data_IF_691248604078
#
_entry.id   IF_691248604078
#
_cell.length_a   1.000
_cell.length_b   1.000
_cell.length_c   1.000
_cell.angle_alpha   90.00
_cell.angle_beta   90.00
_cell.angle_gamma   90.00
#
_symmetry.space_group_name_H-M   'P 1'
#
loop_
_entity.id
_entity.type
_entity.pdbx_description
1 polymer ?
#
# COMPACT_ATOMS: atom_id res chain seq x y z
N UNK A 1 -4.51 26.49 -18.86
CA UNK A 1 -3.68 25.98 -17.88
C UNK A 1 -5.09 25.88 -16.60
N UNK A 2 -4.83 24.94 -16.13
CA UNK A 2 -5.43 24.92 -14.48
C UNK A 2 -4.34 25.34 -13.19
N UNK A 3 -4.91 26.45 -13.08
CA UNK A 3 -4.27 26.50 -11.35
C UNK A 3 -4.61 25.57 -10.34
N UNK A 4 -3.38 25.02 -9.38
CA UNK A 4 -3.53 24.48 -8.33
C UNK A 4 -2.60 25.44 -7.09
N UNK A 5 -3.22 25.85 -5.69
CA UNK A 5 -2.08 26.77 -4.95
C UNK A 5 -1.80 25.51 -3.97
N UNK A 6 -0.81 25.78 -3.58
CA UNK A 6 -0.03 24.52 -2.54
C UNK A 6 -1.06 24.65 -1.14
N UNK A 7 -1.57 25.29 -0.78
CA UNK A 7 -2.50 25.57 0.03
C UNK A 7 -3.40 24.74 -0.07
N UNK A 8 -4.26 24.51 -1.02
CA UNK A 8 -4.90 23.58 -1.43
C UNK A 8 -4.76 22.03 -1.28
N UNK A 9 -3.41 21.92 -1.93
CA UNK A 9 -1.86 20.80 -1.45
C UNK A 9 -1.94 19.89 -0.15
N UNK A 10 -1.52 21.18 0.80
CA UNK A 10 -1.36 20.83 1.84
C UNK A 10 -2.92 20.23 2.77
N UNK A 11 -3.83 21.07 2.24
CA UNK A 11 -5.24 21.13 3.22
C UNK A 11 -5.59 19.75 2.90
N UNK A 12 -5.70 19.40 1.82
CA UNK A 12 -6.08 17.70 1.09
C UNK A 12 -5.52 16.72 1.63
N UNK A 13 -4.23 16.93 1.49
CA UNK A 13 -2.95 15.71 2.37
C UNK A 13 -3.19 16.01 3.44
N UNK A 14 -3.59 16.47 4.47
CA UNK A 14 -3.63 17.01 5.81
C UNK A 14 -5.11 16.01 5.44
N UNK A 15 -6.44 16.13 5.47
CA UNK A 15 -7.81 15.61 5.42
C UNK A 15 -7.12 13.86 4.96
N UNK A 16 -6.30 13.65 3.99
CA UNK A 16 -6.04 12.17 3.55
C UNK A 16 -5.06 11.33 4.45
N UNK A 17 -4.18 11.98 5.54
CA UNK A 17 -3.46 11.49 5.98
C UNK A 17 -4.50 10.79 7.17
N UNK A 18 -5.53 11.78 7.75
CA UNK A 18 -6.27 11.30 9.25
C UNK A 18 -7.43 10.66 8.48
N UNK A 19 -8.20 10.67 7.24
CA UNK A 19 -8.86 9.52 7.00
C UNK A 19 -8.34 8.36 6.31
N UNK A 20 -7.32 8.07 6.01
CA UNK A 20 -6.64 7.16 5.66
C UNK A 20 -6.08 5.93 6.90
N UNK A 21 -5.93 6.77 8.07
CA UNK A 21 -5.65 6.21 9.23
C UNK A 21 -6.66 5.50 10.24
N UNK A 22 -7.84 6.16 9.81
CA UNK A 22 -9.18 6.15 10.55
C UNK A 22 -10.53 5.06 9.74
N UNK A 23 -10.14 4.86 8.56
CA UNK A 23 -11.34 4.49 7.42
C UNK A 23 -10.91 3.68 6.67
N UNK A 24 -10.90 2.36 6.42
CA UNK A 24 -10.70 1.93 5.03
C UNK A 24 -11.62 2.13 4.07
N UNK A 25 -11.26 2.14 3.02
CA UNK A 25 -11.93 2.48 1.60
C UNK A 25 -13.13 0.86 1.59
N UNK A 26 -14.22 1.25 0.65
CA UNK A 26 -15.56 0.62 0.73
C UNK A 26 -14.92 -1.01 -0.29
N UNK A 27 -13.69 -1.02 -1.15
CA UNK A 27 -13.77 -2.17 -1.65
C UNK A 27 -12.50 -3.20 -0.68
N UNK A 28 -11.85 -2.22 0.21
CA UNK A 28 -10.91 -3.31 1.00
C UNK A 28 -12.06 -3.65 2.73
N UNK A 29 -13.06 -2.66 2.81
CA UNK A 29 -14.06 -3.78 3.83
C UNK A 29 -15.18 -4.73 2.97
N UNK A 30 -15.58 -4.40 2.24
CA UNK A 30 -16.01 -5.36 1.50
C UNK A 30 -14.87 -7.25 1.22
N UNK A 31 -13.30 -6.59 1.05
CA UNK A 31 -12.52 -7.92 0.85
C UNK A 31 -12.55 -8.41 2.34
N UNK A 32 -12.54 -7.87 3.12
CA UNK A 32 -12.64 -8.35 5.00
C UNK A 32 -14.10 -9.11 5.24
N UNK A 33 -15.12 -8.12 4.71
CA UNK A 33 -16.75 -9.28 4.88
C UNK A 33 -16.29 -10.44 3.97
N UNK A 34 -16.00 -10.54 2.88
CA UNK A 34 -15.76 -11.62 1.84
C UNK A 34 -14.67 -12.45 2.74
N UNK A 35 -13.80 -12.39 3.29
CA UNK A 35 -12.65 -12.66 4.07
C UNK A 35 -13.16 -13.57 5.01
N UNK A 36 -14.41 -12.90 6.16
CA UNK A 36 -14.65 -13.50 7.32
C UNK A 36 -15.99 -14.77 6.49
N UNK A 37 -16.36 -14.93 5.74
CA UNK A 37 -17.35 -15.86 5.07
C UNK A 37 -16.24 -17.11 4.63
N UNK A 38 -14.99 -16.75 3.68
CA UNK A 38 -14.24 -17.80 3.26
C UNK A 38 -13.12 -18.45 4.21
N UNK A 39 -13.07 -17.53 5.35
CA UNK A 39 -12.22 -18.28 6.72
C UNK A 39 -13.03 -19.91 7.03
N UNK A 40 -11.71 -20.73 6.97
CA UNK A 40 -12.46 -21.93 7.65
C UNK A 40 -12.13 -22.09 8.93
N UNK A 41 -10.86 -22.05 9.78
CA UNK A 41 -10.35 -21.83 11.16
C UNK A 41 -11.18 -21.37 12.18
N UNK A 42 -11.76 -21.82 13.17
CA UNK A 42 -12.14 -21.39 14.49
C UNK A 42 -12.03 -19.85 14.36
N UNK A 43 -10.59 -19.82 14.90
CA UNK A 43 -9.49 -18.39 15.31
C UNK A 43 -9.49 -17.46 14.15
N UNK A 44 -9.19 -18.26 13.16
CA UNK A 44 -8.88 -17.45 11.85
C UNK A 44 -10.48 -16.57 11.87
N UNK A 45 -11.61 -16.83 12.17
CA UNK A 45 -12.90 -16.33 11.91
C UNK A 45 -12.81 -15.45 13.20
N UNK A 46 -12.75 -15.69 14.00
CA UNK A 46 -12.56 -14.90 15.70
C UNK A 46 -11.52 -13.88 15.47
N UNK A 47 -10.27 -13.91 15.07
CA UNK A 47 -9.46 -12.63 14.55
C UNK A 47 -9.96 -11.96 13.61
N UNK A 48 -10.49 -12.15 12.42
CA UNK A 48 -11.21 -11.59 11.51
C UNK A 48 -12.83 -10.65 11.80
N UNK A 49 -13.03 -10.97 12.63
CA UNK A 49 -14.64 -10.43 13.34
C UNK A 49 -14.15 -9.88 14.16
N UNK A 50 -12.52 -9.45 15.06
CA UNK A 50 -12.32 -8.37 16.01
C UNK A 50 -11.68 -7.76 14.82
N UNK A 51 -11.16 -7.69 13.84
CA UNK A 51 -10.69 -6.78 13.19
C UNK A 51 -11.71 -6.07 12.63
N UNK A 52 -12.87 -6.50 12.12
CA UNK A 52 -14.17 -5.24 12.02
C UNK A 52 -14.53 -4.88 12.65
N UNK A 53 -14.69 -4.86 14.25
CA UNK A 53 -15.10 -4.52 15.23
C UNK A 53 -14.15 -3.08 15.05
N UNK A 54 -12.75 -3.67 15.37
CA UNK A 54 -11.69 -2.46 15.39
C UNK A 54 -12.06 -1.27 14.55
N UNK A 55 -12.34 -1.76 13.34
CA UNK A 55 -12.70 -0.54 12.38
C UNK A 55 -14.02 0.12 12.60
N UNK A 56 -15.28 -0.19 13.22
CA UNK A 56 -16.26 0.33 13.46
C UNK A 56 -15.63 1.28 14.94
N UNK A 57 -15.09 0.67 16.17
CA UNK A 57 -14.19 1.43 16.72
C UNK A 57 -13.59 2.89 16.35
N UNK A 58 -12.42 2.44 15.27
CA UNK A 58 -11.32 3.73 15.12
C UNK A 58 -12.43 4.49 14.15
N UNK A 59 -13.42 4.16 13.33
CA UNK A 59 -14.41 4.91 12.46
C UNK A 59 -15.03 6.26 13.88
N UNK A 60 -15.68 5.13 14.77
CA UNK A 60 -16.42 5.92 15.30
C UNK A 60 -16.07 6.82 16.34
N UNK A 61 -14.89 6.51 17.03
CA UNK A 61 -13.90 7.10 18.14
C UNK A 61 -12.91 7.91 18.09
N UNK A 62 -12.55 7.97 16.44
CA UNK A 62 -11.22 8.29 15.64
C UNK A 62 -10.17 8.05 16.57
N UNK A 63 -10.24 6.90 16.53
CA UNK A 63 -8.89 6.19 17.16
C UNK A 63 -8.45 5.96 15.99
N UNK A 64 -7.15 5.67 15.14
CA UNK A 64 -6.46 5.14 14.36
C UNK A 64 -6.51 3.54 14.48
N UNK A 65 -6.77 3.13 13.37
CA UNK A 65 -6.57 1.51 12.82
C UNK A 65 -5.82 0.76 13.50
N UNK A 66 -4.93 1.34 13.62
CA UNK A 66 -3.63 0.77 14.12
C UNK A 66 -2.27 1.39 14.29
N UNK A 67 -1.68 1.00 15.89
CA UNK A 67 -0.67 1.55 16.38
C UNK A 67 0.27 2.22 15.50
N UNK A 68 0.88 1.54 14.17
CA UNK A 68 1.77 1.79 13.23
C UNK A 68 0.54 2.55 12.10
N UNK A 69 1.08 3.74 12.29
CA UNK A 69 -0.24 4.60 11.00
C UNK A 69 1.21 4.90 9.84
N UNK A 70 2.31 4.33 10.21
CA UNK A 70 3.28 4.41 8.80
C UNK A 70 3.78 5.60 8.17
N UNK A 71 4.86 5.26 7.50
CA UNK A 71 5.15 6.64 6.65
C UNK A 71 3.96 6.77 5.40
N UNK A 72 4.21 8.53 5.04
CA UNK A 72 3.13 8.77 4.11
C UNK A 72 4.09 8.39 3.05
N UNK A 73 3.43 7.51 1.97
CA UNK A 73 4.34 7.21 0.42
C UNK A 73 2.81 8.17 -0.48
N UNK A 74 3.12 9.04 -1.32
CA UNK A 74 2.49 9.65 -2.11
C UNK A 74 2.88 9.24 -3.40
N UNK A 75 1.48 8.97 -4.39
CA UNK A 75 1.93 9.25 -5.90
C UNK A 75 1.01 10.26 -6.45
N UNK A 76 1.69 11.04 -7.34
CA UNK A 76 1.25 12.11 -7.61
C UNK A 76 1.15 12.77 -9.15
N UNK A 77 -0.02 12.50 -9.90
CA UNK A 77 -0.05 12.62 -11.29
C UNK A 77 -0.10 14.04 -11.70
N UNK A 78 0.60 14.95 -12.26
CA UNK A 78 0.39 16.05 -12.59
C UNK A 78 0.11 16.14 -14.14
N UNK A 79 -0.93 17.22 -14.65
CA UNK A 79 -1.25 17.32 -16.14
C UNK A 79 0.11 18.11 -16.66
N UNK A 80 0.40 17.83 -17.45
CA UNK A 80 1.00 19.23 -18.52
C UNK A 80 0.79 20.37 -18.45
N UNK A 81 -0.54 20.56 -18.42
CA UNK A 81 -1.34 21.89 -18.35
C UNK A 81 -1.54 22.53 -16.95
N UNK A 82 -0.67 21.96 -15.89
CA UNK A 82 -1.22 22.51 -14.70
C UNK A 82 -0.05 23.15 -13.97
N UNK A 83 -0.05 24.22 -13.31
CA UNK A 83 0.46 25.10 -12.96
C UNK A 83 0.29 25.55 -11.20
N UNK A 84 1.48 24.78 -9.98
CA UNK A 84 1.31 24.84 -8.98
C UNK A 84 2.06 26.35 -8.51
N UNK A 85 1.15 26.95 -8.03
CA UNK A 85 1.43 28.16 -7.39
C UNK A 85 1.20 28.12 -5.82
N UNK A 86 2.24 29.49 -5.36
CA UNK A 86 2.28 29.36 -3.80
C UNK A 86 3.39 28.73 -3.23
N UNK A 87 4.24 28.11 -4.20
CA UNK A 87 5.60 27.48 -3.27
C UNK A 87 5.94 26.25 -3.93
N UNK A 88 6.71 25.30 -3.31
CA UNK A 88 7.09 24.06 -3.79
C UNK A 88 5.95 23.07 -3.39
N UNK A 89 5.69 21.96 -4.29
CA UNK A 89 4.63 21.19 -4.09
C UNK A 89 5.02 19.61 -3.34
N UNK A 90 6.71 19.71 -2.62
CA UNK A 90 6.82 18.98 -1.84
C UNK A 90 6.68 19.89 -0.29
N UNK A 91 6.97 20.31 -0.50
CA UNK A 91 6.89 21.57 0.77
C UNK A 91 5.31 21.05 1.32
N UNK A 92 4.73 21.97 0.64
CA UNK A 92 3.21 21.89 0.37
C UNK A 92 2.53 20.30 1.18
N UNK A 93 3.03 19.11 0.48
CA UNK A 93 2.77 18.01 0.70
C UNK A 93 3.35 17.72 1.98
N UNK A 94 4.46 17.62 2.57
CA UNK A 94 5.38 17.85 3.74
C UNK A 94 4.39 18.68 4.58
N UNK A 95 4.11 19.98 4.73
CA UNK A 95 3.21 20.27 5.61
C UNK A 95 2.21 19.61 5.62
N UNK A 96 1.13 19.29 4.65
CA UNK A 96 -0.34 18.53 4.87
C UNK A 96 0.09 17.74 5.72
N UNK A 97 1.35 16.94 5.82
CA UNK A 97 1.76 15.36 6.46
C UNK A 97 1.75 15.81 7.76
N UNK A 98 2.78 17.23 8.35
CA UNK A 98 3.08 17.11 9.36
C UNK A 98 1.92 17.79 10.16
N UNK A 99 1.17 18.38 10.07
CA UNK A 99 -0.40 19.08 10.19
C UNK A 99 -1.20 17.66 10.36
N UNK A 100 -1.57 16.30 9.14
CA UNK A 100 -2.29 15.40 9.57
C UNK A 100 -1.66 14.57 10.38
N UNK A 101 -0.78 14.42 10.63
CA UNK A 101 0.00 13.26 11.40
C UNK A 101 -0.22 13.92 13.12
N UNK A 102 -0.20 15.20 13.18
CA UNK A 102 -0.38 16.34 14.75
C UNK A 102 -1.91 16.17 15.23
N UNK A 103 -2.46 16.88 14.38
CA UNK A 103 -3.83 16.82 13.96
C UNK A 103 -4.54 15.66 14.36
N UNK A 104 -4.44 14.70 13.67
CA UNK A 104 -5.44 13.19 13.80
C UNK A 104 -4.42 12.27 14.80
N UNK A 105 -3.30 13.17 15.75
CA UNK A 105 -2.94 11.92 16.93
C UNK A 105 -1.89 10.86 16.51
N UNK A 106 -1.88 10.73 15.14
CA UNK A 106 -1.03 9.62 14.59
C UNK A 106 0.25 9.43 14.87
N UNK A 107 0.63 8.48 14.67
CA UNK A 107 1.83 8.14 15.71
C UNK A 107 3.18 8.54 14.58
N UNK A 108 4.10 9.10 14.97
CA UNK A 108 5.39 10.29 14.25
C UNK A 108 6.28 9.09 14.19
N UNK A 109 6.69 8.28 13.02
CA UNK A 109 7.78 7.28 13.09
C UNK A 109 8.69 7.48 12.39
N UNK A 110 8.74 8.36 11.21
CA UNK A 110 10.45 8.47 10.82
C UNK A 110 11.36 9.49 11.51
N UNK A 111 12.41 9.01 11.18
CA UNK A 111 13.70 9.25 11.83
C UNK A 111 14.94 9.56 10.65
N UNK A 112 15.32 10.88 11.42
CA UNK A 112 16.02 11.89 10.16
C UNK A 112 17.12 10.48 9.51
N UNK A 113 17.50 9.86 10.10
CA UNK A 113 18.53 8.71 9.37
C UNK A 113 18.36 7.28 10.50
N UNK A 114 18.21 6.48 9.19
CA UNK A 114 18.04 4.73 9.64
C UNK A 114 18.91 4.46 10.49
N UNK A 115 20.37 5.09 11.11
CA UNK A 115 20.98 4.72 12.14
C UNK A 115 21.07 5.30 12.74
N UNK A 116 21.21 6.90 12.81
CA UNK A 116 21.46 7.73 14.45
C UNK A 116 19.94 7.79 14.84
N UNK A 117 18.63 7.47 14.21
CA UNK A 117 17.65 6.80 14.54
C UNK A 117 16.97 8.11 15.54
N UNK A 118 17.20 9.83 15.37
CA UNK A 118 16.82 10.26 15.74
C UNK A 118 14.92 11.08 15.00
N UNK A 119 14.38 11.14 16.08
CA UNK A 119 12.82 11.35 15.23
C UNK A 119 12.74 12.46 14.74
N UNK A 120 12.14 12.76 13.74
CA UNK A 120 11.89 14.05 13.14
C UNK A 120 10.67 14.97 13.83
N UNK A 121 9.67 14.27 14.88
CA UNK A 121 8.97 14.51 15.23
C UNK A 121 7.69 15.24 14.76
N UNK A 122 7.64 14.85 13.18
CA UNK A 122 6.02 15.45 12.64
C UNK A 122 5.69 14.50 11.74
N UNK A 123 6.31 13.68 11.26
CA UNK A 123 6.36 12.31 10.26
C UNK A 123 6.73 12.17 9.18
N UNK A 124 7.72 13.52 8.97
CA UNK A 124 7.86 14.15 7.84
C UNK A 124 9.80 13.60 7.74
N UNK A 125 10.14 13.93 5.76
CA UNK A 125 9.78 13.71 4.69
C UNK A 125 8.77 12.91 4.65
N UNK A 126 7.66 12.78 3.58
CA UNK A 126 7.07 12.26 3.06
C UNK A 126 8.16 11.44 1.43
N UNK A 127 7.37 10.14 1.59
CA UNK A 127 7.87 9.32 0.01
C UNK A 127 7.22 9.81 -0.95
N UNK A 128 7.60 10.67 -1.98
CA UNK A 128 6.82 10.95 -3.29
C UNK A 128 7.68 10.66 -4.22
N UNK A 129 6.60 10.30 -5.28
CA UNK A 129 6.69 9.46 -6.36
C UNK A 129 5.52 11.01 -7.40
N UNK A 130 6.57 11.06 -8.80
CA UNK A 130 5.82 12.19 -9.70
C UNK A 130 6.00 11.48 -10.62
N UNK A 131 4.32 11.47 -11.23
CA UNK A 131 4.56 11.19 -12.98
C UNK A 131 3.70 12.64 -13.58
N UNK A 132 4.39 12.61 -15.20
CA UNK A 132 3.91 14.00 -16.06
C UNK A 132 2.87 13.42 -17.13
N UNK A 133 1.59 13.62 -16.83
CA UNK A 133 0.45 13.05 -17.92
C UNK A 133 0.48 14.30 -18.85
N UNK A 134 -0.40 13.88 -19.64
CA UNK A 134 -0.99 14.49 -20.65
C UNK A 134 -2.22 15.29 -19.95
N UNK A 135 -2.28 16.84 -20.47
CA UNK A 135 -4.00 17.48 -19.96
C UNK A 135 -3.50 18.04 -18.76
N UNK A 136 -5.03 18.45 -17.93
CA UNK A 136 -5.07 19.25 -16.80
C UNK A 136 -5.43 19.02 -15.80
N UNK A 137 -5.12 16.92 -15.26
CA UNK A 137 -5.56 16.31 -14.69
C UNK A 137 -4.00 16.28 -13.42
N UNK A 138 -4.58 16.76 -12.28
CA UNK A 138 -4.01 16.10 -11.00
C UNK A 138 -4.50 15.48 -10.06
N UNK A 139 -4.20 14.86 -9.84
CA UNK A 139 -4.52 13.39 -9.12
C UNK A 139 -3.21 13.15 -7.87
N UNK A 140 -3.81 13.23 -6.91
CA UNK A 140 -2.63 12.55 -5.54
C UNK A 140 -3.07 11.07 -4.63
N UNK A 141 -2.66 10.18 -4.42
CA UNK A 141 -3.17 9.26 -3.69
C UNK A 141 -2.23 8.85 -2.87
N UNK A 142 -2.77 8.71 -1.57
CA UNK A 142 -1.55 8.32 -0.41
C UNK A 142 -2.11 6.76 0.40
N UNK A 143 -0.46 6.00 -0.02
CA UNK A 143 -0.50 4.90 0.81
C UNK A 143 0.23 4.77 2.62
N UNK A 144 -0.55 4.92 3.28
CA UNK A 144 0.47 5.06 4.37
C UNK A 144 0.83 3.37 4.39
N UNK A 145 1.84 3.23 4.69
CA UNK A 145 2.89 2.20 5.00
C UNK A 145 3.64 1.91 6.12
N UNK A 146 3.50 1.19 6.61
CA UNK A 146 3.77 0.65 8.23
C UNK A 146 4.98 0.13 7.73
N UNK A 147 5.93 -0.47 8.65
CA UNK A 147 7.02 -1.03 8.44
C UNK A 147 7.39 -2.17 8.48
N UNK A 148 6.09 -2.74 9.24
CA UNK A 148 6.28 -4.44 9.59
C UNK A 148 6.19 -4.58 8.70
N UNK A 149 5.26 -4.32 7.19
CA UNK A 149 4.97 -5.10 6.10
C UNK A 149 5.70 -4.71 4.95
N UNK A 150 6.18 -3.37 5.07
CA UNK A 150 7.70 -2.98 4.19
C UNK A 150 8.87 -3.54 4.15
N UNK A 151 9.12 -4.17 5.67
CA UNK A 151 10.81 -4.88 5.34
C UNK A 151 10.67 -6.34 5.60
N UNK A 152 9.16 -6.92 5.21
CA UNK A 152 9.15 -7.96 4.41
C UNK A 152 9.06 -8.18 2.88
N UNK A 153 8.95 -6.79 2.27
CA UNK A 153 9.25 -6.74 0.49
C UNK A 153 10.79 -7.38 0.15
N UNK A 154 10.12 -8.41 -1.06
CA UNK A 154 11.85 -8.30 -1.77
C UNK A 154 11.60 -8.16 -3.17
N UNK A 155 13.01 -7.93 -3.58
CA UNK A 155 13.46 -7.86 -4.88
C UNK A 155 14.09 -9.56 -5.14
N UNK A 156 13.69 -9.69 -6.75
CA UNK A 156 14.33 -11.18 -7.42
C UNK A 156 14.66 -11.06 -8.91
N UNK A 157 16.07 -11.22 -8.47
CA UNK A 157 16.06 -11.08 -10.32
C UNK A 157 16.11 -12.28 -10.89
N UNK A 158 14.87 -12.29 -11.19
CA UNK A 158 15.10 -13.82 -12.52
C UNK A 158 15.46 -13.79 -13.46
N UNK A 159 15.99 -15.14 -13.86
CA UNK A 159 16.38 -15.32 -15.70
C UNK A 159 15.45 -15.47 -16.17
N UNK A 160 15.12 -15.10 -17.81
CA UNK A 160 14.20 -15.04 -18.40
C UNK A 160 13.68 -16.61 -18.78
N UNK A 161 14.39 -17.66 -18.41
CA UNK A 161 14.00 -19.18 -18.13
C UNK A 161 13.55 -19.52 -17.40
N UNK A 162 12.82 -18.15 -16.34
CA UNK A 162 12.32 -19.06 -15.08
C UNK A 162 10.94 -18.58 -15.44
N UNK A 163 10.81 -17.74 -16.49
CA UNK A 163 8.98 -17.96 -16.69
C UNK A 163 7.99 -16.63 -16.02
N UNK A 164 7.00 -17.65 -16.33
CA UNK A 164 5.48 -17.21 -15.32
C UNK A 164 6.23 -17.86 -14.50
N UNK A 165 6.17 -19.42 -13.74
CA UNK A 165 6.43 -20.06 -12.90
C UNK A 165 7.41 -19.70 -11.80
N UNK A 166 8.74 -19.16 -12.39
CA UNK A 166 9.36 -18.50 -11.89
C UNK A 166 9.15 -17.12 -10.68
N UNK A 167 8.21 -16.16 -10.95
CA UNK A 167 7.51 -15.27 -10.62
C UNK A 167 6.21 -15.41 -10.00
N UNK A 168 5.32 -16.62 -10.09
CA UNK A 168 5.01 -16.89 -9.38
C UNK A 168 5.36 -17.39 -8.06
N UNK A 169 6.34 -18.79 -7.98
CA UNK A 169 7.08 -19.34 -7.02
C UNK A 169 7.86 -18.46 -6.30
N UNK A 170 8.56 -16.71 -6.49
CA UNK A 170 8.83 -15.63 -6.59
C UNK A 170 8.14 -15.09 -4.97
N UNK A 171 6.76 -14.80 -5.61
CA UNK A 171 5.64 -14.60 -5.09
C UNK A 171 5.61 -15.05 -3.48
N UNK A 172 5.09 -16.17 -4.01
CA UNK A 172 4.40 -17.16 -2.92
C UNK A 172 5.59 -17.64 -1.58
N UNK A 173 7.09 -17.69 -2.34
CA UNK A 173 8.64 -17.18 -1.28
C UNK A 173 8.22 -16.36 -0.68
N UNK A 174 8.51 -15.39 -1.50
CA UNK A 174 8.17 -14.07 -0.61
C UNK A 174 7.03 -13.75 0.94
N UNK A 175 5.91 -14.52 0.61
CA UNK A 175 4.83 -14.31 1.11
C UNK A 175 5.28 -15.19 2.85
N UNK A 176 5.61 -16.65 2.06
CA UNK A 176 6.06 -17.33 3.19
C UNK A 176 7.08 -17.20 4.26
N UNK A 177 8.31 -16.34 3.25
CA UNK A 177 9.82 -15.56 4.09
C UNK A 177 8.69 -14.58 5.13
N UNK A 178 8.15 -13.73 4.83
CA UNK A 178 7.32 -12.86 5.91
C UNK A 178 6.35 -13.46 6.99
N UNK A 179 5.79 -14.40 6.43
CA UNK A 179 4.62 -15.42 7.27
C UNK A 179 3.77 -14.04 8.36
N UNK A 180 3.58 -13.79 9.60
CA UNK A 180 3.21 -13.04 10.68
C UNK A 180 3.41 -11.71 10.71
N UNK A 181 5.00 -11.59 10.14
CA UNK A 181 5.10 -10.19 10.29
C UNK A 181 4.76 -9.19 9.21
N UNK A 182 4.02 -9.42 8.28
CA UNK A 182 3.76 -8.89 7.47
C UNK A 182 2.15 -8.28 7.31
N UNK A 183 1.43 -8.75 9.04
CA UNK A 183 0.40 -8.42 9.55
C UNK A 183 -1.15 -9.17 8.85
N UNK A 184 -0.88 -10.42 8.04
CA UNK A 184 -1.98 -10.94 7.47
C UNK A 184 -3.53 -10.78 8.01
N UNK A 185 -4.62 -10.55 7.15
CA UNK A 185 -4.69 -10.44 5.57
C UNK A 185 -4.31 -9.51 5.43
N UNK A 186 -3.39 -9.91 4.27
CA UNK A 186 -2.24 -8.99 3.64
C UNK A 186 -3.01 -8.44 2.02
N UNK A 187 -2.62 -7.71 1.17
CA UNK A 187 -2.53 -7.32 -0.15
C UNK A 187 -0.99 -7.48 -0.38
N UNK A 188 -1.09 -8.37 -1.61
CA UNK A 188 0.39 -8.14 -1.68
C UNK A 188 0.54 -7.43 -3.42
N UNK A 189 1.36 -6.45 -3.68
CA UNK A 189 1.82 -6.00 -4.89
C UNK A 189 2.97 -6.78 -5.20
N UNK A 190 2.56 -6.70 -6.69
CA UNK A 190 3.94 -7.31 -7.56
C UNK A 190 4.36 -6.09 -8.67
N UNK A 191 5.80 -5.82 -8.58
CA UNK A 191 5.99 -5.27 -9.63
C UNK A 191 6.95 -6.11 -10.59
N UNK A 192 6.57 -6.44 -11.96
CA UNK A 192 7.25 -6.81 -13.07
C UNK A 192 7.76 -6.75 -13.99
N UNK A 193 9.35 -6.41 -14.26
CA UNK A 193 10.11 -5.77 -15.40
C UNK A 193 10.82 -4.00 -15.06
N UNK A 194 10.66 -3.62 -16.10
CA UNK A 194 11.53 -2.15 -15.91
C UNK A 194 12.55 -2.44 -15.31
N UNK A 195 13.42 -1.40 -14.55
CA UNK A 195 14.85 -1.44 -13.90
C UNK A 195 14.63 -2.03 -12.52
N UNK A 196 15.32 -1.96 -12.03
CA UNK A 196 15.72 -2.26 -10.46
C UNK A 196 14.41 -1.28 -9.34
N UNK A 197 15.32 -0.09 -9.66
CA UNK A 197 14.14 0.33 -8.87
C UNK A 197 12.63 0.70 -9.16
N UNK A 198 12.51 0.34 -10.81
CA UNK A 198 11.01 0.59 -11.40
C UNK A 198 10.41 -0.95 -11.13
N UNK A 199 11.04 -1.73 -10.73
CA UNK A 199 10.07 -2.78 -10.55
C UNK A 199 9.40 -2.65 -8.95
N UNK A 200 10.42 -2.11 -8.07
CA UNK A 200 9.87 -2.15 -6.28
C UNK A 200 8.89 -0.67 -6.87
N UNK A 201 9.10 0.14 -7.07
CA UNK A 201 7.92 1.31 -7.52
C UNK A 201 6.91 0.74 -7.89
N UNK A 202 6.85 -0.08 -8.84
CA UNK A 202 5.40 -0.85 -9.68
C UNK A 202 4.69 -1.65 -8.71
N UNK A 203 5.36 -2.88 -7.80
CA UNK A 203 5.04 -3.54 -6.56
C UNK A 203 4.26 -2.26 -5.55
N UNK A 204 4.95 -1.31 -5.42
CA UNK A 204 4.14 -0.64 -4.11
C UNK A 204 2.93 0.18 -4.87
N UNK A 205 3.10 0.70 -6.27
CA UNK A 205 2.06 1.33 -7.08
C UNK A 205 0.76 0.13 -7.35
N UNK A 206 1.31 -1.15 -7.17
CA UNK A 206 0.42 -1.89 -6.89
C UNK A 206 -0.70 -2.21 -5.88
N UNK A 207 -0.18 -2.15 -4.93
CA UNK A 207 -0.98 -1.89 -3.34
C UNK A 207 -2.32 -0.54 -3.49
N UNK A 208 -1.82 0.46 -4.50
CA UNK A 208 -2.87 1.41 -4.56
C UNK A 208 -4.29 1.10 -5.62
N UNK A 209 -4.24 -0.19 -6.56
CA UNK A 209 -5.24 -0.44 -7.05
C UNK A 209 -6.34 -0.94 -5.83
N UNK A 210 -7.36 -0.97 -6.57
CA UNK A 210 -8.62 -1.39 -5.74
C UNK A 210 -8.40 -2.68 -5.54
N UNK A 211 -8.79 -3.79 -4.37
CA UNK A 211 -9.01 -5.23 -4.54
C UNK A 211 -9.54 -5.94 -5.16
N UNK A 212 -11.09 -5.30 -5.53
CA UNK A 212 -11.96 -5.69 -6.29
C UNK A 212 -11.68 -5.59 -7.30
N UNK A 213 -10.20 -4.94 -8.19
CA UNK A 213 -10.35 -4.80 -9.74
C UNK A 213 -9.00 -5.52 -10.15
N UNK A 214 -9.11 -6.36 -10.91
CA UNK A 214 -7.67 -7.74 -11.08
C UNK A 214 -7.63 -6.64 -12.29
N UNK A 215 -6.00 -7.13 -12.68
CA UNK A 215 -5.32 -6.62 -13.86
C UNK A 215 -6.10 -6.73 -15.49
N UNK A 216 -5.67 -5.47 -15.96
CA UNK A 216 -6.59 -4.96 -16.95
C UNK A 216 -6.51 -6.58 -18.18
N UNK A 217 -4.88 -7.02 -18.40
CA UNK A 217 -4.53 -7.95 -19.19
C UNK A 217 -4.86 -9.12 -18.62
N UNK A 218 -5.73 -9.81 -19.14
CA UNK A 218 -6.29 -11.66 -18.49
C UNK A 218 -5.22 -12.01 -18.11
N UNK A 219 -4.01 -12.14 -18.76
CA UNK A 219 -2.65 -13.13 -18.18
C UNK A 219 -1.94 -12.72 -17.21
N UNK A 220 -2.40 -11.17 -16.70
CA UNK A 220 -1.88 -10.94 -15.61
C UNK A 220 -2.81 -11.49 -14.35
N UNK A 221 -4.11 -11.04 -14.77
CA UNK A 221 -5.37 -11.60 -14.02
C UNK A 221 -5.46 -13.15 -13.48
N UNK A 222 -5.15 -13.78 -14.38
CA UNK A 222 -5.28 -15.18 -14.26
C UNK A 222 -4.21 -15.63 -13.10
N UNK A 223 -3.27 -14.53 -13.09
CA UNK A 223 -1.89 -15.01 -12.18
C UNK A 223 -1.76 -14.37 -11.32
N UNK A 224 -2.63 -13.44 -10.86
CA UNK A 224 -3.28 -12.83 -9.73
C UNK A 224 -3.94 -13.72 -8.94
N UNK A 225 -4.79 -14.40 -9.47
CA UNK A 225 -5.79 -15.41 -9.05
C UNK A 225 -5.09 -16.69 -8.16
N UNK A 226 -4.35 -17.28 -9.29
CA UNK A 226 -2.98 -18.51 -8.69
C UNK A 226 -2.44 -18.16 -7.52
N UNK A 227 -1.51 -17.25 -7.94
CA UNK A 227 -0.88 -16.74 -6.63
C UNK A 227 -1.27 -16.55 -5.49
N UNK A 228 -2.80 -15.81 -5.77
CA UNK A 228 -3.68 -15.96 -4.33
C UNK A 228 -4.28 -16.79 -3.52
N UNK A 229 -4.31 -17.69 -4.66
CA UNK A 229 -4.71 -19.34 -4.10
C UNK A 229 -3.89 -19.68 -3.64
N UNK A 230 -2.66 -19.80 -4.08
CA UNK A 230 -0.82 -20.41 -3.54
C UNK A 230 -0.94 -20.03 -2.49
N UNK A 231 -1.24 -18.96 -2.10
CA UNK A 231 -0.62 -17.78 -0.97
C UNK A 231 -1.47 -18.37 -0.14
N UNK A 232 -2.95 -18.43 -0.05
CA UNK A 232 -4.03 -18.78 1.08
C UNK A 232 -3.70 -20.28 1.50
N UNK A 233 -2.99 -21.05 0.17
CA UNK A 233 -2.80 -22.27 0.41
C UNK A 233 -1.37 -22.56 1.54
N UNK A 234 -0.68 -21.12 1.69
CA UNK A 234 0.21 -21.57 2.91
C UNK A 234 -0.49 -22.01 4.05
N UNK A 235 -1.63 -21.55 4.38
CA UNK A 235 -2.31 -21.61 5.91
C UNK A 235 -1.49 -21.01 6.98
N UNK A 236 -0.92 -19.54 6.83
CA UNK A 236 -0.59 -18.78 7.53
C UNK A 236 -1.46 -17.77 8.53
N UNK A 237 -2.42 -17.57 7.48
CA UNK A 237 -3.82 -16.96 8.01
C UNK A 237 -4.33 -15.99 8.48
N UNK A 238 -4.90 -15.21 9.15
CA UNK A 238 -5.48 -14.19 9.95
C UNK A 238 -4.03 -13.70 11.51
N UNK A 239 -3.74 -12.88 11.19
CA UNK A 239 -2.29 -12.46 12.29
C UNK A 239 -1.49 -13.43 12.28
N UNK A 240 -1.55 -14.23 11.07
CA UNK A 240 -0.04 -15.75 11.28
C UNK A 240 -0.86 -16.26 12.31
N UNK A 241 -2.13 -16.52 13.04
CA UNK A 241 -2.26 -17.86 13.63
C UNK A 241 -2.58 -19.00 13.08
N UNK A 242 -2.64 -19.42 11.69
CA UNK A 242 -3.38 -20.18 10.78
C UNK A 242 -4.48 -19.95 10.34
N UNK A 243 -4.79 -20.51 9.54
CA UNK A 243 -5.92 -20.15 8.49
C UNK A 243 -6.18 -20.20 7.40
N UNK A 244 -6.84 -20.01 6.32
CA UNK A 244 -7.03 -20.04 5.20
C UNK A 244 -7.35 -18.75 4.64
N UNK A 245 -7.40 -17.81 5.48
CA UNK A 245 -7.49 -16.24 4.66
C UNK A 245 -5.52 -15.42 4.92
N UNK A 246 -4.71 -15.64 4.48
CA UNK A 246 -3.47 -14.77 4.26
C UNK A 246 -3.89 -14.18 3.56
N UNK A 247 -4.16 -13.87 2.51
CA UNK A 247 -4.10 -12.70 1.37
C UNK A 247 -5.51 -12.23 1.35
N UNK A 248 -5.66 -10.98 1.28
CA UNK A 248 -7.19 -10.73 0.61
C UNK A 248 -6.76 -10.53 -0.88
N UNK A 249 -6.20 -9.71 -1.87
CA UNK A 249 -5.99 -9.68 -3.28
C UNK A 249 -4.23 -9.61 -3.83
N UNK A 250 -3.69 -9.95 -4.85
CA UNK A 250 -2.58 -9.79 -5.32
C UNK A 250 -2.73 -9.14 -6.57
N UNK A 251 -2.07 -7.79 -6.21
CA UNK A 251 -2.10 -7.32 -7.85
C UNK A 251 -0.80 -7.04 -8.31
N UNK A 252 -0.81 -7.03 -9.03
CA UNK A 252 0.39 -7.24 -10.76
C UNK A 252 0.85 -5.93 -11.59
N UNK A 253 1.43 -5.29 -11.29
CA UNK A 253 2.31 -4.19 -12.06
C UNK A 253 3.27 -4.55 -12.84
N UNK A 254 3.11 -3.86 -14.21
CA UNK A 254 4.16 -4.47 -15.04
C UNK A 254 4.51 -3.17 -15.98
N UNK A 255 5.90 -3.75 -16.35
CA UNK A 255 6.44 -2.49 -17.20
C UNK A 255 7.27 -3.54 -18.09
N UNK A 256 8.00 -2.62 -19.38
CA UNK A 256 8.84 -3.67 -20.30
C UNK A 256 10.00 -3.65 -19.91
N UNK A 257 10.45 -4.69 -20.63
CA UNK A 257 12.14 -5.23 -20.09
C UNK A 257 12.94 -5.28 -21.33
N UNK A 258 14.22 -4.90 -21.16
CA UNK A 258 15.08 -4.74 -22.53
C UNK A 258 15.46 -6.65 -22.69
N UNK A 259 15.46 -7.14 -23.66
CA UNK A 259 15.80 -8.37 -24.36
C UNK A 259 17.31 -8.14 -24.86
N UNK A 260 17.63 -8.96 -23.30
CA UNK A 260 19.28 -9.30 -23.80
C UNK A 260 19.73 -10.62 -24.39
#
# INVERSE_FOLDING_TARGET
MREISTEQISDAVKEMCIEAAHTLSSDMAEALEGAACREEAPLGKEIIGQLKENLEVAKSEMIPICQDTGMAVFFVEIGQEVHISGGAIEDAINEGVSRGYTEGYLRKSVVRDPLDRVNTGDNTPAVVHYSVVPGDSFKITLAPKGFGSENMSRVFMLKPADGRDGVVNAVVQAVSDAGPNACPPMVVGVGIGGTFEKCALLAKKALTRPVDKGAADPFYRQMEEEILEKVNGLGIGPAGLGGTVTALAVNIETDRKSVV
#
